data_IF_302893602400
#
_entry.id   IF_302893602400
#
_cell.length_a   1.000
_cell.length_b   1.000
_cell.length_c   1.000
_cell.angle_alpha   90.00
_cell.angle_beta   90.00
_cell.angle_gamma   90.00
#
_symmetry.space_group_name_H-M   'P 1'
#
loop_
_entity.id
_entity.type
_entity.pdbx_description
1 polymer ?
#
# COMPACT_ATOMS: atom_id res chain seq x y z
N UNK A 1 1.31 15.48 27.99
CA UNK A 1 1.48 14.94 27.00
C UNK A 1 0.57 15.20 25.81
N UNK A 2 0.58 16.67 25.35
CA UNK A 2 -0.12 16.87 24.12
C UNK A 2 0.01 16.46 23.00
N UNK A 3 -0.31 15.55 22.95
CA UNK A 3 -0.72 14.89 21.04
C UNK A 3 -1.29 15.91 20.23
N UNK A 4 -0.63 16.75 19.67
CA UNK A 4 -0.99 17.62 18.86
C UNK A 4 -1.26 17.02 17.48
N UNK A 5 -2.18 16.34 17.39
CA UNK A 5 -2.73 15.98 15.61
C UNK A 5 -2.32 16.99 14.78
N UNK A 6 -1.40 17.06 14.23
CA UNK A 6 -1.04 17.35 12.75
C UNK A 6 -1.71 16.68 11.71
N UNK A 7 -2.96 17.41 11.53
CA UNK A 7 -3.72 16.79 10.68
C UNK A 7 -2.87 17.21 9.66
N UNK A 8 -2.65 16.26 8.33
CA UNK A 8 -2.17 16.56 6.98
C UNK A 8 -3.18 17.46 6.36
N UNK A 9 -3.27 18.45 6.02
CA UNK A 9 -3.99 19.44 5.77
C UNK A 9 -4.34 18.62 4.17
N UNK A 10 -5.23 18.05 3.72
CA UNK A 10 -5.90 17.18 2.51
C UNK A 10 -6.60 18.92 2.19
N UNK A 11 -6.08 19.03 0.93
CA UNK A 11 -6.79 20.38 0.38
C UNK A 11 -7.61 18.98 -0.53
N UNK A 12 -9.14 19.69 -0.15
CA UNK A 12 -10.52 18.89 -0.78
C UNK A 12 -9.93 18.51 -2.01
N UNK A 13 -9.81 19.89 -3.03
CA UNK A 13 -9.31 19.62 -4.26
C UNK A 13 -8.49 19.35 -5.08
N UNK A 14 -7.51 18.32 -4.38
CA UNK A 14 -6.66 17.36 -4.75
C UNK A 14 -7.55 16.02 -5.53
N UNK A 15 -8.30 16.72 -6.66
CA UNK A 15 -8.65 15.57 -7.99
C UNK A 15 -7.49 14.50 -8.02
N UNK A 16 -7.72 13.17 -7.59
CA UNK A 16 -7.18 12.05 -7.76
C UNK A 16 -6.76 11.77 -9.18
N UNK A 17 -5.72 12.58 -9.78
CA UNK A 17 -5.88 12.29 -11.41
C UNK A 17 -5.11 11.04 -12.07
N UNK A 18 -4.28 9.95 -10.95
CA UNK A 18 -4.42 8.74 -11.73
C UNK A 18 -4.48 7.86 -10.46
N UNK A 19 -4.76 6.50 -11.15
CA UNK A 19 -5.31 4.86 -10.48
C UNK A 19 -3.69 4.55 -10.87
N UNK A 20 -2.98 4.01 -10.50
CA UNK A 20 -1.95 3.28 -9.93
C UNK A 20 -1.76 1.54 -9.55
N UNK A 21 -0.88 0.85 -9.49
CA UNK A 21 -1.08 -0.53 -8.98
C UNK A 21 0.08 -0.51 -8.35
N UNK A 22 0.27 -0.88 -7.52
CA UNK A 22 1.60 -0.72 -6.79
C UNK A 22 2.40 -2.28 -5.90
N UNK A 23 3.33 -2.45 -5.83
CA UNK A 23 3.87 -3.91 -5.97
C UNK A 23 5.11 -3.42 -4.86
N UNK A 24 4.80 -4.24 -3.43
CA UNK A 24 5.67 -4.39 -2.23
C UNK A 24 6.80 -5.69 -2.80
N UNK A 25 8.05 -5.56 -3.26
CA UNK A 25 8.93 -6.54 -3.66
C UNK A 25 9.53 -7.06 -2.28
N UNK A 26 10.18 -8.31 -2.50
CA UNK A 26 10.96 -8.97 -1.34
C UNK A 26 12.13 -8.36 -1.41
N UNK A 27 12.96 -6.91 -1.60
CA UNK A 27 14.31 -6.68 -1.38
C UNK A 27 14.22 -5.13 -1.51
N UNK A 28 15.15 -4.51 -0.93
CA UNK A 28 15.71 -3.10 -0.64
C UNK A 28 16.08 -2.65 -2.23
N UNK A 29 15.65 -1.50 -2.93
CA UNK A 29 16.34 -0.97 -3.96
C UNK A 29 16.83 0.24 -3.66
N UNK A 30 17.85 0.31 -3.69
CA UNK A 30 18.51 1.84 -3.39
C UNK A 30 18.36 2.75 -4.34
N UNK A 31 17.48 2.83 -5.17
CA UNK A 31 17.33 4.18 -6.03
C UNK A 31 15.81 4.35 -6.04
N UNK A 32 15.66 5.68 -5.84
CA UNK A 32 14.26 6.34 -6.16
C UNK A 32 14.40 7.16 -7.08
N UNK A 33 12.93 7.64 -7.53
CA UNK A 33 12.55 8.89 -8.32
C UNK A 33 12.74 8.52 -10.20
N UNK A 34 13.46 6.71 -10.09
CA UNK A 34 13.76 6.83 -11.36
C UNK A 34 11.98 6.45 -12.23
N UNK A 35 11.81 7.07 -13.69
CA UNK A 35 10.48 6.06 -14.25
C UNK A 35 10.93 5.12 -14.99
N UNK A 36 10.91 3.62 -14.53
CA UNK A 36 10.98 2.80 -15.20
C UNK A 36 9.26 1.93 -15.47
N UNK A 37 9.50 1.81 -16.67
CA UNK A 37 7.82 0.61 -17.35
C UNK A 37 8.28 -0.91 -16.69
N UNK A 38 7.51 -0.69 -15.61
CA UNK A 38 7.58 -1.62 -15.04
C UNK A 38 6.85 -2.86 -15.64
N UNK A 39 5.75 -2.72 -16.39
CA UNK A 39 4.99 -3.28 -17.13
C UNK A 39 5.86 -4.39 -18.42
N UNK A 40 6.95 -3.59 -19.11
CA UNK A 40 7.68 -4.08 -20.08
C UNK A 40 9.04 -4.95 -18.69
N UNK A 41 9.30 -4.45 -17.59
CA UNK A 41 10.28 -4.96 -17.33
C UNK A 41 10.18 -6.14 -16.38
N UNK A 42 8.92 -6.39 -16.31
CA UNK A 42 8.16 -6.85 -14.79
C UNK A 42 7.16 -7.88 -15.29
N UNK A 43 7.74 -9.21 -16.38
CA UNK A 43 6.75 -9.90 -16.61
C UNK A 43 6.43 -10.68 -15.54
N UNK A 44 4.70 -11.11 -15.55
CA UNK A 44 3.65 -11.59 -15.04
C UNK A 44 3.36 -12.68 -15.75
N UNK A 45 3.62 -14.21 -14.74
CA UNK A 45 2.29 -15.32 -14.93
C UNK A 45 1.34 -15.56 -13.76
N UNK A 46 0.14 -15.91 -14.03
CA UNK A 46 -0.37 -16.35 -13.56
C UNK A 46 -0.23 -18.21 -13.27
N UNK A 47 -0.12 -18.44 -11.79
CA UNK A 47 0.49 -20.19 -11.17
C UNK A 47 -0.53 -20.97 -11.51
N UNK A 48 -1.78 -20.46 -11.65
CA UNK A 48 -3.32 -21.67 -11.55
C UNK A 48 -3.64 -21.75 -9.84
N UNK A 49 -3.01 -21.57 -8.99
CA UNK A 49 -3.38 -21.47 -7.69
C UNK A 49 -3.95 -19.93 -6.61
N UNK A 50 -4.72 -20.30 -6.19
CA UNK A 50 -5.58 -19.09 -5.73
C UNK A 50 -5.06 -19.25 -4.08
N UNK A 51 -4.47 -17.57 -3.64
CA UNK A 51 -4.17 -17.17 -2.29
C UNK A 51 -4.99 -17.35 -1.61
N UNK A 52 -4.27 -16.84 -0.25
CA UNK A 52 -5.28 -16.46 0.79
C UNK A 52 -5.88 -15.82 0.44
N UNK A 53 -5.89 -14.55 0.16
CA UNK A 53 -6.77 -13.17 -0.33
C UNK A 53 -8.06 -13.65 -1.32
N UNK A 54 -7.79 -15.09 -1.91
CA UNK A 54 -9.10 -15.32 -2.78
C UNK A 54 -8.61 -14.95 -4.29
N UNK A 55 -7.52 -14.39 -4.99
CA UNK A 55 -6.82 -13.69 -5.76
C UNK A 55 -5.85 -15.23 -6.59
N UNK A 56 -5.87 -15.32 -8.01
CA UNK A 56 -4.42 -15.80 -8.49
C UNK A 56 -3.35 -15.87 -8.14
N UNK A 57 -2.26 -16.71 -7.62
CA UNK A 57 -0.79 -16.02 -7.83
C UNK A 57 -0.42 -15.77 -8.71
N UNK A 58 0.30 -14.84 -8.88
CA UNK A 58 1.09 -14.27 -9.86
C UNK A 58 2.33 -14.78 -9.78
N UNK A 59 3.47 -15.09 -10.67
CA UNK A 59 4.43 -15.30 -10.78
C UNK A 59 5.55 -15.01 -11.40
N UNK A 60 6.42 -14.22 -10.77
CA UNK A 60 7.70 -13.60 -11.66
C UNK A 60 9.32 -13.20 -11.39
N UNK A 61 9.89 -13.33 -12.03
CA UNK A 61 11.52 -13.06 -11.82
C UNK A 61 11.64 -11.87 -11.80
N UNK A 62 12.51 -11.63 -10.64
CA UNK A 62 13.32 -10.35 -10.36
C UNK A 62 14.72 -10.48 -10.27
N UNK A 63 15.80 -10.00 -10.86
CA UNK A 63 17.24 -10.39 -11.20
C UNK A 63 17.55 -11.75 -11.33
N UNK A 64 16.67 -12.69 -11.57
CA UNK A 64 17.02 -13.76 -11.92
C UNK A 64 16.72 -14.71 -10.73
N UNK A 65 15.73 -14.05 -9.75
CA UNK A 65 15.08 -14.34 -8.95
C UNK A 65 13.78 -14.79 -9.00
N UNK A 66 13.11 -16.06 -8.67
CA UNK A 66 11.91 -16.25 -8.77
C UNK A 66 11.07 -15.79 -7.81
N UNK A 67 10.14 -14.90 -8.24
CA UNK A 67 9.01 -13.87 -6.56
C UNK A 67 7.49 -14.70 -6.75
N UNK A 68 6.83 -15.04 -5.62
CA UNK A 68 5.45 -15.21 -5.45
C UNK A 68 4.59 -14.06 -5.36
N UNK A 69 3.62 -13.74 -6.32
CA UNK A 69 3.08 -12.39 -5.46
C UNK A 69 1.35 -12.78 -5.83
N UNK A 70 0.68 -11.68 -4.40
CA UNK A 70 -0.57 -11.80 -4.33
C UNK A 70 -1.56 -10.82 -4.12
N UNK A 71 -2.33 -10.47 -4.73
CA UNK A 71 -2.91 -8.82 -4.36
C UNK A 71 -3.64 -9.12 -3.18
N UNK A 72 -3.01 -7.99 -2.71
CA UNK A 72 -3.53 -7.52 -1.37
C UNK A 72 -5.37 -6.86 -1.61
N UNK A 73 -6.57 -7.09 -0.24
CA UNK A 73 -7.16 -6.21 -0.71
C UNK A 73 -7.55 -5.22 0.11
N UNK A 74 -8.02 -3.55 0.10
CA UNK A 74 -7.44 -2.46 0.60
C UNK A 74 -9.16 -3.13 1.25
N UNK A 75 -9.30 -3.15 2.46
CA UNK A 75 -10.22 -3.12 3.48
C UNK A 75 -11.04 -2.21 3.58
N UNK A 76 -12.62 -2.04 3.10
CA UNK A 76 -13.42 -1.14 3.11
C UNK A 76 -13.41 -0.49 5.03
N UNK A 77 -13.56 0.36 5.04
CA UNK A 77 -13.45 2.09 4.06
C UNK A 77 -12.43 2.69 3.69
N UNK A 78 -11.50 1.51 3.99
CA UNK A 78 -10.37 2.45 3.63
C UNK A 78 -10.03 2.61 2.31
N UNK A 79 -8.98 3.66 1.80
CA UNK A 79 -8.14 3.95 0.59
C UNK A 79 -7.22 4.00 0.71
N UNK A 80 -5.82 3.45 -0.13
CA UNK A 80 -4.91 3.36 -0.69
C UNK A 80 -4.59 4.29 -1.50
N UNK A 81 -3.68 5.78 -1.02
CA UNK A 81 -3.36 6.83 -1.60
C UNK A 81 -1.87 7.11 -1.59
N UNK A 82 -0.99 7.59 -2.81
CA UNK A 82 -0.04 7.72 -2.56
C UNK A 82 0.69 9.36 -2.83
N UNK A 83 0.92 9.82 -1.99
CA UNK A 83 0.96 11.04 -0.94
C UNK A 83 2.53 11.47 -1.20
N UNK A 84 2.92 12.59 -1.81
CA UNK A 84 4.03 13.47 -1.89
C UNK A 84 4.47 14.73 -1.19
N UNK A 85 5.23 15.06 -0.78
CA UNK A 85 5.56 16.20 -0.14
C UNK A 85 5.54 17.44 -1.00
N UNK A 86 5.09 18.57 -0.35
CA UNK A 86 5.33 19.35 -1.53
C UNK A 86 6.53 20.80 -1.18
N UNK A 87 7.03 21.60 -2.19
CA UNK A 87 7.79 21.98 -1.86
C UNK A 87 7.65 23.63 -0.46
N UNK A 88 8.38 23.39 0.68
CA UNK A 88 8.00 24.19 1.24
C UNK A 88 7.97 25.68 1.46
N UNK A 89 6.98 26.31 1.56
CA UNK A 89 6.99 28.22 0.86
C UNK A 89 7.87 28.68 2.17
N UNK A 90 8.89 28.43 2.85
CA UNK A 90 9.93 29.12 3.89
C UNK A 90 10.33 27.98 4.86
N UNK A 91 11.66 28.41 5.33
CA UNK A 91 11.77 27.77 6.78
C UNK A 91 11.49 27.28 7.83
N UNK A 92 9.99 28.15 7.97
CA UNK A 92 9.45 27.49 9.29
C UNK A 92 8.02 27.10 9.05
N UNK A 93 7.29 26.71 7.75
CA UNK A 93 6.47 25.61 7.84
C UNK A 93 6.34 24.21 7.12
N UNK A 94 6.00 23.55 7.89
CA UNK A 94 6.10 22.05 7.85
C UNK A 94 5.67 21.87 6.34
N UNK A 95 6.60 21.09 5.54
CA UNK A 95 5.92 20.59 4.39
C UNK A 95 4.59 20.31 4.06
N UNK A 96 3.78 20.42 3.27
CA UNK A 96 2.16 19.90 3.24
C UNK A 96 2.44 18.76 2.27
N UNK A 97 1.42 17.44 2.57
CA UNK A 97 1.39 16.39 1.70
C UNK A 97 0.11 16.70 0.82
N UNK A 98 0.50 16.96 -0.45
CA UNK A 98 -0.26 16.51 -1.48
C UNK A 98 -0.59 15.25 -2.12
N UNK A 99 -1.97 15.02 -2.65
CA UNK A 99 -2.27 13.04 -2.44
C UNK A 99 -2.92 13.59 -3.85
N UNK A 100 -2.12 12.69 -4.86
CA UNK A 100 -2.39 12.96 -6.28
C UNK A 100 -2.96 11.66 -6.90
N UNK A 101 -2.83 10.67 -6.01
CA UNK A 101 -2.81 9.73 -7.07
C UNK A 101 -3.80 8.40 -5.62
N UNK A 102 -4.58 7.57 -6.32
CA UNK A 102 -5.05 6.19 -6.08
C UNK A 102 -4.58 5.02 -6.13
N UNK A 103 -3.98 4.37 -5.02
CA UNK A 103 -3.85 2.88 -5.42
C UNK A 103 -5.26 2.29 -5.53
N UNK A 104 -5.10 1.51 -6.53
CA UNK A 104 -5.98 0.73 -6.59
C UNK A 104 -6.02 -0.64 -6.18
N UNK A 105 -4.97 -1.31 -6.18
CA UNK A 105 -4.32 -2.82 -5.73
C UNK A 105 -2.57 -2.82 -5.10
N UNK A 106 -2.53 -3.88 -4.36
CA UNK A 106 -0.74 -3.67 -3.49
C UNK A 106 -0.97 -5.31 -3.97
N UNK A 107 0.51 -5.89 -4.58
CA UNK A 107 0.52 -6.99 -5.10
C UNK A 107 2.02 -7.00 -3.63
N UNK A 108 1.49 -8.24 -3.08
CA UNK A 108 2.97 -8.65 -1.99
C UNK A 108 3.48 -9.73 -2.79
N UNK A 109 4.72 -9.58 -3.11
CA UNK A 109 5.57 -10.38 -3.11
C UNK A 109 6.84 -11.16 -2.91
N UNK A 110 6.76 -12.38 -2.71
CA UNK A 110 7.50 -13.22 -1.49
C UNK A 110 9.05 -14.01 -2.66
N UNK A 111 9.76 -13.76 -1.88
CA UNK A 111 10.84 -14.78 -2.67
C UNK A 111 10.75 -16.28 -2.56
N UNK A 112 10.68 -16.82 -3.53
CA UNK A 112 10.84 -18.60 -3.66
C UNK A 112 9.29 -18.86 -3.27
N UNK A 113 8.67 -18.53 -2.45
CA UNK A 113 6.92 -19.29 -1.57
C UNK A 113 6.34 -18.09 -2.06
N UNK A 114 5.44 -18.45 -1.83
CA UNK A 114 3.72 -17.83 -2.12
C UNK A 114 3.70 -17.17 -0.88
N UNK A 115 3.19 -15.69 -0.56
CA UNK A 115 2.81 -14.85 -0.08
C UNK A 115 1.43 -15.65 0.82
N UNK A 116 1.69 -15.94 2.66
CA UNK A 116 0.71 -16.36 4.07
C UNK A 116 -0.18 -15.38 4.39
N UNK A 117 -1.09 -15.71 4.93
CA UNK A 117 -2.15 -15.19 5.36
C UNK A 117 -1.34 -14.49 6.72
N UNK A 118 -0.04 -15.71 7.11
CA UNK A 118 0.79 -15.30 8.75
C UNK A 118 1.48 -14.40 8.53
N UNK A 119 2.16 -14.08 7.00
CA UNK A 119 2.76 -12.84 6.50
C UNK A 119 3.11 -11.44 7.47
N UNK A 120 3.68 -10.67 7.59
CA UNK A 120 4.11 -9.60 8.42
C UNK A 120 2.90 -8.60 8.09
N UNK A 121 3.08 -8.11 6.65
CA UNK A 121 1.76 -7.32 5.85
C UNK A 121 0.36 -7.24 5.80
N UNK A 122 0.38 -9.04 5.38
CA UNK A 122 -1.58 -9.30 5.38
C UNK A 122 -1.70 -9.37 7.15
N UNK A 123 -0.77 -9.48 8.04
CA UNK A 123 -1.04 -8.96 9.60
C UNK A 123 -1.65 -7.52 9.77
N UNK A 124 -0.66 -6.90 9.44
CA UNK A 124 -0.52 -5.65 9.80
C UNK A 124 -1.82 -4.62 8.93
N UNK A 125 -2.52 -5.22 7.68
CA UNK A 125 -3.66 -4.82 7.21
C UNK A 125 -4.97 -5.30 7.71
N UNK A 126 -4.70 -6.13 8.69
CA UNK A 126 -5.80 -6.73 9.42
C UNK A 126 -5.94 -6.05 10.70
N UNK A 127 -5.41 -4.78 10.88
CA UNK A 127 -5.35 -3.99 12.05
C UNK A 127 -5.88 -3.16 11.85
N UNK A 128 -5.92 -2.82 10.31
CA UNK A 128 -7.28 -1.96 10.19
C UNK A 128 -8.67 -2.17 10.42
N UNK A 129 -8.72 -3.40 9.93
CA UNK A 129 -10.52 -3.85 10.63
C UNK A 129 -10.87 -4.24 11.86
N UNK A 130 -9.64 -4.36 12.80
CA UNK A 130 -9.37 -4.48 14.67
C UNK A 130 -9.49 -3.05 15.02
N UNK A 131 -8.50 -1.93 14.76
CA UNK A 131 -8.78 -0.46 15.24
C UNK A 131 -10.00 -0.16 15.54
N UNK A 132 -10.61 -0.15 14.46
CA UNK A 132 -12.37 -0.05 14.73
C UNK A 132 -13.37 -0.35 15.87
N UNK A 133 -12.71 -1.44 16.54
CA UNK A 133 -13.32 -2.05 17.25
C UNK A 133 -12.44 -2.06 18.60
N UNK A 134 -11.28 -1.94 18.68
CA UNK A 134 -10.97 -1.12 19.68
C UNK A 134 -11.10 0.17 20.39
N UNK A 135 -11.42 0.89 19.39
CA UNK A 135 -11.52 2.52 19.66
C UNK A 135 -12.84 2.90 19.75
N UNK A 136 -13.42 1.86 19.32
CA UNK A 136 -15.29 2.25 19.43
C UNK A 136 -15.66 2.68 20.86
N UNK A 137 -16.06 3.69 21.26
CA UNK A 137 -16.53 4.17 22.42
C UNK A 137 -17.34 3.38 22.95
N UNK A 138 -17.47 2.57 23.89
CA UNK A 138 -18.52 1.30 24.47
C UNK A 138 -19.68 2.56 25.32
N UNK A 139 -20.86 2.71 24.06
CA UNK A 139 -21.74 3.31 24.53
C UNK A 139 -22.37 2.44 25.18
N UNK A 140 -22.95 2.45 26.71
CA UNK A 140 -23.34 1.85 27.13
C UNK A 140 -24.90 2.35 27.45
N UNK A 141 -25.97 2.14 26.04
CA UNK A 141 -27.76 2.17 26.10
C UNK A 141 -27.83 2.35 27.58
N UNK A 142 -28.12 2.98 28.18
CA UNK A 142 -29.20 2.54 29.36
C UNK A 142 -30.64 2.47 29.26
#
# INVERSE_FOLDING_TARGET
>A
MDVRTIAPFYNGDDVLKQVMEAHLLPCKISSDGMHVDVQAGFVREETGSISFSGHSVEKANFRGRPIFGTKLPIPPPYEAVLAHPTDSLGDKEPARLSVKSKISSITLWNLSDEPKASDKIPLAMLWLKLAPLVHSNASYSN
#
